data_IF_948572581921
#
_entry.id   IF_948572581921
#
_cell.length_a   1.000
_cell.length_b   1.000
_cell.length_c   1.000
_cell.angle_alpha   90.00
_cell.angle_beta   90.00
_cell.angle_gamma   90.00
#
_symmetry.space_group_name_H-M   'P 1'
#
loop_
_entity.id
_entity.type
_entity.pdbx_description
1 polymer ?
#
# COMPACT_ATOMS: atom_id res chain seq x y z
N UNK A 1 -0.52 -11.06 16.73
CA UNK A 1 -0.45 -13.16 16.75
C UNK A 1 0.37 -13.16 17.92
N UNK A 2 -0.26 -14.41 18.18
CA UNK A 2 0.81 -15.28 19.20
C UNK A 2 0.55 -14.72 20.69
N UNK A 3 0.99 -15.46 21.23
CA UNK A 3 1.41 -15.25 22.71
C UNK A 3 2.41 -15.11 23.61
N UNK A 4 2.51 -14.87 24.97
CA UNK A 4 3.92 -14.87 25.86
C UNK A 4 5.11 -14.44 24.91
N UNK A 5 5.86 -15.01 24.83
CA UNK A 5 7.52 -14.74 23.61
C UNK A 5 7.35 -14.48 22.12
N UNK A 6 5.77 -15.24 21.64
CA UNK A 6 5.32 -15.38 20.36
C UNK A 6 4.87 -14.11 19.87
N UNK A 7 4.25 -13.40 20.95
CA UNK A 7 3.62 -12.14 20.42
C UNK A 7 4.24 -10.57 19.28
N UNK A 8 3.61 -10.85 18.40
CA UNK A 8 4.41 -9.87 17.30
C UNK A 8 3.05 -9.67 16.46
N UNK A 9 3.05 -8.08 15.48
CA UNK A 9 2.31 -7.75 14.44
C UNK A 9 2.73 -8.15 13.49
N UNK A 10 1.65 -8.51 12.80
CA UNK A 10 1.70 -8.98 11.46
C UNK A 10 0.95 -8.56 10.32
N UNK A 11 1.62 -8.12 9.35
CA UNK A 11 1.35 -6.92 8.24
C UNK A 11 1.21 -7.53 6.78
N UNK A 12 0.27 -7.83 6.81
CA UNK A 12 -0.29 -8.68 5.29
C UNK A 12 -0.08 -8.00 3.82
N UNK A 13 -0.24 -6.27 4.13
CA UNK A 13 -0.10 -6.07 2.72
C UNK A 13 0.65 -5.96 1.69
N UNK A 14 2.16 -5.79 2.44
CA UNK A 14 2.93 -6.03 1.35
C UNK A 14 3.22 -6.84 0.76
N UNK A 15 3.22 -6.90 -0.59
CA UNK A 15 3.42 -8.17 -1.32
C UNK A 15 5.11 -8.24 -1.49
N UNK A 16 5.21 -9.86 -2.07
CA UNK A 16 6.63 -10.20 -2.00
C UNK A 16 7.89 -9.30 -2.73
N UNK A 17 7.53 -8.64 -3.61
CA UNK A 17 8.24 -8.09 -4.60
C UNK A 17 8.03 -6.44 -3.64
N UNK A 18 7.99 -5.83 -2.71
CA UNK A 18 8.10 -4.62 -2.28
C UNK A 18 9.40 -4.88 -1.60
N UNK A 19 10.45 -3.70 -1.47
CA UNK A 19 11.02 -3.37 -0.76
C UNK A 19 11.16 -3.65 0.76
N UNK A 20 11.62 -4.31 0.93
CA UNK A 20 11.63 -4.77 2.80
C UNK A 20 12.02 -3.74 3.81
N UNK A 21 13.09 -2.76 3.73
CA UNK A 21 13.10 -1.26 4.37
C UNK A 21 11.82 -0.59 4.00
N UNK A 22 11.46 -0.30 2.67
CA UNK A 22 10.43 0.60 3.05
C UNK A 22 9.16 0.07 3.47
N UNK A 23 8.95 -1.03 3.24
CA UNK A 23 7.88 -2.17 4.35
C UNK A 23 7.82 -1.64 5.69
N UNK A 24 9.21 -2.00 6.22
CA UNK A 24 9.39 -2.07 7.37
C UNK A 24 9.04 0.03 7.78
N UNK A 25 9.70 0.87 7.61
CA UNK A 25 9.19 1.62 7.67
C UNK A 25 8.41 2.12 7.72
N UNK A 26 7.06 2.03 6.84
CA UNK A 26 5.83 2.05 6.41
C UNK A 26 5.01 1.71 7.76
N UNK A 27 5.18 0.69 8.29
CA UNK A 27 4.59 -0.32 8.95
C UNK A 27 4.90 0.67 10.67
N UNK A 28 6.27 0.56 10.52
CA UNK A 28 6.69 1.51 11.49
C UNK A 28 6.24 2.48 11.50
N UNK A 29 6.18 3.68 10.44
CA UNK A 29 5.63 5.05 10.82
C UNK A 29 3.91 4.56 11.12
N UNK A 30 3.21 3.78 11.04
CA UNK A 30 1.87 3.09 11.13
C UNK A 30 1.42 3.13 12.29
N UNK A 31 2.73 1.87 13.03
CA UNK A 31 2.82 1.83 14.46
C UNK A 31 2.78 3.07 15.79
N UNK A 32 4.15 4.14 15.04
CA UNK A 32 4.18 5.32 15.83
C UNK A 32 3.36 5.91 15.77
N UNK A 33 2.04 6.29 14.78
CA UNK A 33 1.14 7.67 14.45
C UNK A 33 0.33 6.65 15.70
N UNK A 34 -0.38 5.08 15.19
CA UNK A 34 -1.27 4.75 16.02
C UNK A 34 -0.69 5.16 17.46
N UNK A 35 0.59 4.67 18.14
CA UNK A 35 0.41 4.96 19.59
C UNK A 35 0.39 6.46 19.95
N UNK A 36 0.68 7.74 18.93
CA UNK A 36 1.14 9.09 19.01
C UNK A 36 -0.44 9.63 19.56
N UNK A 37 -1.13 9.14 18.46
CA UNK A 37 -2.63 9.59 18.68
C UNK A 37 -3.52 8.77 19.34
N UNK A 38 -3.17 7.67 20.17
CA UNK A 38 -3.71 6.82 21.31
C UNK A 38 -4.79 6.46 20.03
N UNK A 39 -5.07 5.67 18.47
CA UNK A 39 -5.89 5.30 18.13
C UNK A 39 -6.32 3.69 18.91
N UNK A 40 -7.78 4.02 18.59
CA UNK A 40 -8.54 2.54 19.69
C UNK A 40 -8.55 1.34 18.17
N UNK A 41 -7.91 0.30 18.01
CA UNK A 41 -8.07 -0.32 16.95
C UNK A 41 -9.59 -0.93 16.92
N UNK A 42 -10.28 -1.40 15.30
CA UNK A 42 -11.48 -1.75 15.19
C UNK A 42 -11.74 -2.85 15.87
N UNK A 43 -13.19 -3.19 15.93
CA UNK A 43 -13.11 -4.84 16.76
C UNK A 43 -12.64 -5.57 15.79
N UNK A 44 -12.21 -6.89 16.48
CA UNK A 44 -11.81 -8.08 15.81
C UNK A 44 -12.78 -8.51 14.78
N UNK A 45 -12.05 -8.78 13.57
CA UNK A 45 -12.94 -8.89 12.42
C UNK A 45 -13.17 -10.72 13.01
N UNK A 46 -14.71 -11.17 13.02
CA UNK A 46 -14.98 -12.38 12.68
C UNK A 46 -15.53 -13.33 11.80
N UNK A 47 -15.08 -14.46 11.23
CA UNK A 47 -15.40 -14.88 9.89
C UNK A 47 -14.52 -14.66 8.75
N UNK A 48 -15.11 -14.50 7.45
CA UNK A 48 -14.42 -14.53 6.27
C UNK A 48 -13.77 -12.79 6.05
N UNK A 49 -12.39 -12.86 6.61
CA UNK A 49 -11.84 -11.33 6.13
C UNK A 49 -11.53 -10.63 4.65
N UNK A 50 -12.11 -11.60 3.99
CA UNK A 50 -11.79 -10.82 2.38
C UNK A 50 -13.17 -9.79 1.53
N UNK A 51 -14.46 -10.53 2.70
CA UNK A 51 -15.96 -9.28 2.44
C UNK A 51 -15.23 -8.50 2.39
N UNK A 52 -15.72 -7.65 1.09
CA UNK A 52 -15.94 -6.25 0.58
C UNK A 52 -16.81 -5.36 1.71
N UNK A 53 -17.66 -6.07 2.44
CA UNK A 53 -18.79 -5.25 3.24
C UNK A 53 -18.44 -4.87 4.94
N UNK A 54 -16.96 -6.42 5.07
CA UNK A 54 -16.66 -6.77 6.73
C UNK A 54 -15.62 -4.89 6.77
N UNK A 55 -14.68 -5.00 5.78
CA UNK A 55 -13.28 -4.32 5.65
C UNK A 55 -13.67 -3.07 4.92
N UNK A 56 -12.89 -1.86 4.65
CA UNK A 56 -12.59 -0.98 3.44
C UNK A 56 -11.41 -1.95 2.60
N UNK A 57 -11.84 -1.65 1.40
CA UNK A 57 -10.70 -2.42 0.24
C UNK A 57 -9.33 -1.48 -0.14
N UNK A 58 -8.54 -2.62 -0.11
CA UNK A 58 -6.97 -1.46 -0.51
C UNK A 58 -7.33 -1.19 -1.98
N UNK A 59 -6.50 -0.08 -2.03
CA UNK A 59 -6.38 0.06 -3.56
C UNK A 59 -6.15 -0.62 -4.55
N UNK A 60 -6.35 -0.88 -5.45
CA UNK A 60 -6.57 -2.02 -6.52
C UNK A 60 -6.19 -1.53 -8.03
N UNK A 61 -4.81 -0.57 -8.08
CA UNK A 61 -4.03 0.09 -8.92
C UNK A 61 -3.20 0.94 -8.60
N UNK A 62 -1.46 0.63 -8.90
CA UNK A 62 -0.63 1.61 -8.68
C UNK A 62 -0.89 3.20 -8.54
N UNK A 63 -1.72 3.72 -9.77
CA UNK A 63 -2.58 5.09 -9.23
C UNK A 63 -3.30 5.72 -8.10
N UNK A 64 -4.07 4.44 -7.58
CA UNK A 64 -5.04 4.56 -6.54
C UNK A 64 -4.15 4.65 -5.26
N UNK A 65 -3.13 3.66 -5.47
CA UNK A 65 -1.91 3.22 -4.36
C UNK A 65 -1.25 4.74 -3.98
N UNK A 66 -0.58 5.13 -4.98
CA UNK A 66 -0.19 6.53 -5.03
C UNK A 66 -0.72 7.91 -4.25
N UNK A 67 -2.20 7.89 -5.16
CA UNK A 67 -3.46 9.01 -4.81
C UNK A 67 -3.28 8.75 -3.17
N UNK A 68 -4.11 7.35 -2.41
CA UNK A 68 -4.02 6.95 -1.66
C UNK A 68 -2.79 7.75 -0.07
N UNK A 69 -1.72 7.08 -0.41
CA UNK A 69 -0.48 7.46 -0.38
C UNK A 69 -0.29 9.27 0.18
N UNK A 70 -0.26 9.92 -1.38
CA UNK A 70 0.08 11.19 -1.50
C UNK A 70 -0.75 12.29 -0.39
N UNK A 71 -2.36 11.45 -0.45
CA UNK A 71 -3.27 12.17 0.38
C UNK A 71 -2.86 11.98 2.16
N UNK A 72 -2.43 10.94 2.04
CA UNK A 72 -2.09 10.84 3.64
C UNK A 72 -0.65 11.71 4.25
N UNK A 73 -1.44 13.08 4.35
CA UNK A 73 -0.19 14.14 5.32
C UNK A 73 0.95 13.38 6.35
N UNK A 74 -0.06 12.99 7.61
CA UNK A 74 0.47 12.35 8.66
C UNK A 74 1.64 11.72 8.66
N UNK A 75 1.54 10.33 7.23
CA UNK A 75 2.39 9.17 7.26
C UNK A 75 3.69 10.03 6.72
N UNK A 76 3.28 10.73 5.54
CA UNK A 76 4.52 11.78 4.99
C UNK A 76 5.08 12.72 5.92
N UNK A 77 4.62 13.42 6.80
CA UNK A 77 4.97 13.91 8.03
C UNK A 77 6.55 12.69 8.78
N UNK A 78 5.91 11.74 9.07
CA UNK A 78 6.14 11.03 9.74
C UNK A 78 7.92 10.15 8.96
N UNK A 79 7.60 9.67 7.62
CA UNK A 79 8.73 9.29 6.69
C UNK A 79 9.52 10.49 6.12
N UNK A 80 9.47 11.89 6.54
CA UNK A 80 9.95 12.73 5.91
C UNK A 80 9.56 13.53 5.00
N UNK A 81 9.75 14.66 4.75
CA UNK A 81 8.88 15.34 3.39
C UNK A 81 9.96 15.16 2.29
N UNK A 82 11.28 15.30 2.42
CA UNK A 82 11.81 14.90 0.87
C UNK A 82 12.10 13.89 0.54
N UNK A 83 12.15 12.65 1.64
CA UNK A 83 11.55 10.93 1.17
C UNK A 83 10.12 10.65 0.58
N UNK A 84 9.36 11.36 1.16
CA UNK A 84 7.99 11.15 0.71
C UNK A 84 7.77 12.12 -0.64
N UNK A 85 8.28 12.35 -0.51
CA UNK A 85 7.81 13.43 -2.17
C UNK A 85 8.86 13.05 -2.98
N UNK A 86 10.03 12.87 -3.03
CA UNK A 86 10.77 12.12 -3.88
C UNK A 86 10.05 10.33 -4.24
N UNK A 87 9.81 9.75 -3.28
CA UNK A 87 8.94 8.46 -3.38
C UNK A 87 7.88 8.54 -4.29
N UNK A 88 6.86 9.37 -4.13
CA UNK A 88 5.36 9.71 -4.71
C UNK A 88 6.04 10.13 -6.43
N UNK A 89 6.99 11.45 -6.14
CA UNK A 89 7.14 11.54 -7.49
C UNK A 89 7.98 10.07 -8.50
N UNK A 90 8.90 9.48 -7.93
CA UNK A 90 9.46 8.80 -8.43
C UNK A 90 8.07 7.17 -8.90
N UNK A 91 7.32 6.87 -8.11
CA UNK A 91 6.03 6.15 -8.65
C UNK A 91 5.08 6.73 -9.66
N UNK A 92 5.06 8.12 -9.60
CA UNK A 92 4.07 8.99 -10.63
C UNK A 92 4.72 8.79 -12.09
N UNK A 93 5.88 9.05 -12.04
CA UNK A 93 6.91 8.82 -13.30
C UNK A 93 6.89 7.63 -13.69
N UNK A 94 6.84 5.87 -12.79
CA UNK A 94 6.87 4.92 -12.97
C UNK A 94 5.37 4.59 -13.67
N UNK A 95 4.60 4.97 -12.77
CA UNK A 95 3.11 4.81 -14.02
C UNK A 95 2.98 5.36 -15.22
N UNK A 96 3.36 6.68 -15.60
CA UNK A 96 3.43 7.36 -16.46
C UNK A 96 4.25 6.53 -17.74
N UNK A 97 5.34 6.04 -17.51
CA UNK A 97 5.80 5.25 -18.23
C UNK A 97 5.28 4.20 -18.63
N UNK A 98 4.77 3.09 -17.93
CA UNK A 98 4.30 2.13 -17.80
C UNK A 98 2.83 2.23 -18.94
N UNK A 99 2.22 3.44 -18.27
CA UNK A 99 0.90 4.00 -19.26
C UNK A 99 1.05 3.76 -20.92
N UNK A 100 2.50 4.47 -21.11
CA UNK A 100 2.68 4.61 -22.61
C UNK A 100 2.92 2.87 -22.97
N UNK A 101 3.68 2.43 -22.34
CA UNK A 101 4.15 1.19 -23.19
C UNK A 101 2.95 0.18 -23.43
N UNK A 102 3.20 -0.14 -24.49
CA UNK A 102 2.44 -1.27 -25.68
C UNK A 102 2.98 -2.64 -25.35
N UNK A 103 1.96 -3.43 -24.68
CA UNK A 103 2.67 -4.92 -24.14
C UNK A 103 2.01 -5.81 -24.86
N UNK A 104 2.16 -6.86 -25.19
CA UNK A 104 1.97 -7.88 -26.06
C UNK A 104 0.57 -8.04 -25.62
N UNK A 105 -0.38 -7.81 -24.99
CA UNK A 105 -1.89 -7.75 -24.64
C UNK A 105 -3.13 -7.11 -26.04
N UNK A 106 -2.16 -6.03 -26.40
CA UNK A 106 -2.87 -5.45 -27.22
C UNK A 106 -2.74 -5.88 -28.86
N UNK A 107 -1.77 -6.29 -28.91
CA UNK A 107 -1.18 -7.04 -30.15
C UNK A 107 -2.17 -8.20 -30.51
N UNK A 108 -2.16 -9.61 -29.41
CA UNK A 108 -2.79 -10.65 -28.95
C UNK A 108 -4.09 -10.14 -29.22
N UNK A 109 -4.85 -9.26 -28.76
CA UNK A 109 -6.46 -9.24 -28.46
C UNK A 109 -6.72 -8.72 -29.73
N UNK A 110 -6.08 -7.70 -30.65
CA UNK A 110 -6.52 -6.78 -31.68
C UNK A 110 -6.07 -7.39 -32.87
N UNK A 111 -5.02 -7.97 -33.09
CA UNK A 111 -4.31 -8.86 -34.10
C UNK A 111 -5.14 -9.43 -34.96
N UNK A 112 -6.06 -10.08 -34.82
CA UNK A 112 -7.27 -10.97 -35.55
C UNK A 112 -8.19 -10.53 -35.88
N UNK A 113 -8.45 -8.85 -35.45
CA UNK A 113 -9.74 -8.33 -36.26
C UNK A 113 -9.77 -6.98 -37.22
N UNK A 114 -7.82 -7.02 -37.59
CA UNK A 114 -7.19 -6.44 -38.40
C UNK A 114 -7.52 -7.24 -39.54
#
# INVERSE_FOLDING_TARGET
VGAGPSLRVECRIPGADANPYLAMAAVGAAIYLGVRDKLEPPAPLEGYGYDPESAPMLPQSLGEAVDALEADTELGSVLGEFFFGSFVAYKRNELERFSHWVTDWEFREYSYHL
#
